data_IF_391897328487
#
_entry.id   IF_391897328487
#
_cell.length_a   1.000
_cell.length_b   1.000
_cell.length_c   1.000
_cell.angle_alpha   90.00
_cell.angle_beta   90.00
_cell.angle_gamma   90.00
#
_symmetry.space_group_name_H-M   'P 1'
#
loop_
_entity.id
_entity.type
_entity.pdbx_description
1 polymer ?
#
# COMPACT_ATOMS: atom_id res chain seq x y z
N UNK A 1 -10.95 43.06 -63.42
CA UNK A 1 -12.13 44.24 -62.59
C UNK A 1 -11.78 44.33 -61.89
N UNK A 2 -11.99 46.06 -61.20
CA UNK A 2 -11.73 46.30 -59.70
C UNK A 2 -12.27 45.35 -58.46
N UNK A 3 -11.19 45.07 -57.76
CA UNK A 3 -10.75 45.96 -56.90
C UNK A 3 -11.36 46.48 -55.40
N UNK A 4 -11.31 45.97 -54.18
CA UNK A 4 -10.98 46.42 -52.55
C UNK A 4 -11.26 45.72 -51.94
N UNK A 5 -9.74 45.85 -50.74
CA UNK A 5 -9.73 46.64 -49.94
C UNK A 5 -10.76 46.84 -48.93
N UNK A 6 -10.70 46.95 -47.61
CA UNK A 6 -9.48 47.05 -46.87
C UNK A 6 -9.58 47.25 -45.11
N UNK A 7 -8.93 46.83 -44.30
CA UNK A 7 -8.01 47.48 -43.27
C UNK A 7 -9.17 47.36 -41.75
N UNK A 8 -8.28 46.94 -40.77
CA UNK A 8 -8.18 47.29 -39.59
C UNK A 8 -9.74 47.62 -38.47
N UNK A 9 -9.60 47.51 -37.50
CA UNK A 9 -8.74 47.95 -36.42
C UNK A 9 -9.07 47.10 -34.80
N UNK A 10 -7.93 47.30 -34.18
CA UNK A 10 -7.61 46.67 -32.55
C UNK A 10 -9.31 47.40 -31.70
N UNK A 11 -9.14 46.89 -30.21
CA UNK A 11 -9.00 47.14 -28.93
C UNK A 11 -10.53 47.56 -28.82
N UNK A 12 -11.13 46.89 -27.51
CA UNK A 12 -11.30 47.58 -25.94
C UNK A 12 -11.84 46.76 -25.19
N UNK A 13 -11.14 47.10 -23.61
CA UNK A 13 -11.83 46.11 -22.84
C UNK A 13 -13.01 46.82 -22.15
N UNK A 14 -13.76 45.43 -21.64
CA UNK A 14 -15.04 46.17 -20.45
C UNK A 14 -14.95 44.75 -19.50
N UNK A 15 -14.44 45.53 -17.97
CA UNK A 15 -15.19 44.65 -16.77
C UNK A 15 -16.31 45.35 -16.51
N UNK A 16 -17.08 44.72 -16.07
CA UNK A 16 -18.37 45.43 -15.07
C UNK A 16 -18.36 43.87 -14.17
N UNK A 17 -18.77 44.06 -13.26
CA UNK A 17 -18.87 42.63 -12.04
C UNK A 17 -20.18 42.87 -11.29
N UNK A 18 -20.36 41.51 -10.54
CA UNK A 18 -21.56 41.61 -9.62
C UNK A 18 -22.72 41.66 -10.15
N UNK A 19 -23.67 40.96 -9.31
CA UNK A 19 -24.82 41.04 -8.90
C UNK A 19 -25.09 39.78 -8.27
N UNK A 20 -25.12 39.68 -6.85
CA UNK A 20 -25.43 38.30 -5.84
C UNK A 20 -27.24 37.32 -6.64
N UNK A 21 -27.27 36.52 -6.62
CA UNK A 21 -28.73 35.93 -5.96
C UNK A 21 -28.17 35.18 -5.00
N UNK A 22 -29.40 35.76 -3.77
CA UNK A 22 -29.21 35.25 -2.59
C UNK A 22 -30.46 34.37 -2.92
N UNK A 23 -30.76 32.85 -2.34
CA UNK A 23 -32.23 32.49 -1.95
C UNK A 23 -31.70 31.46 -0.75
N UNK A 24 -32.10 32.44 0.10
CA UNK A 24 -32.88 32.14 1.80
C UNK A 24 -34.55 31.53 1.73
N UNK A 25 -34.46 30.82 2.50
CA UNK A 25 -35.73 30.49 3.02
C UNK A 25 -35.09 29.95 4.29
N UNK A 26 -36.47 30.08 5.48
CA UNK A 26 -35.37 29.68 6.98
C UNK A 26 -36.69 29.41 8.00
N UNK A 27 -36.04 28.69 8.75
CA UNK A 27 -36.39 27.90 9.87
C UNK A 27 -38.31 28.07 10.95
N UNK A 28 -38.46 27.28 11.79
CA UNK A 28 -38.63 27.50 13.06
C UNK A 28 -38.43 25.37 13.28
N UNK A 29 -37.79 24.98 14.68
CA UNK A 29 -37.83 26.22 15.80
C UNK A 29 -37.72 25.00 16.84
N UNK A 30 -37.40 24.39 18.29
CA UNK A 30 -36.47 25.67 19.30
C UNK A 30 -36.16 25.01 20.10
N UNK A 31 -35.30 24.99 21.07
CA UNK A 31 -34.38 25.98 21.08
C UNK A 31 -33.32 25.79 22.60
N UNK A 32 -32.21 26.23 22.47
CA UNK A 32 -31.14 26.71 23.80
C UNK A 32 -29.98 25.53 23.89
N UNK A 33 -28.86 25.73 24.39
CA UNK A 33 -27.96 26.77 24.75
C UNK A 33 -26.90 26.89 24.27
N UNK A 34 -26.51 28.14 23.48
CA UNK A 34 -25.21 28.84 23.63
C UNK A 34 -23.67 28.35 23.98
N UNK A 35 -22.85 28.41 22.93
CA UNK A 35 -21.54 29.02 23.36
C UNK A 35 -20.37 29.14 21.77
N UNK A 36 -20.77 30.08 21.22
CA UNK A 36 -19.53 30.60 20.30
C UNK A 36 -18.80 29.60 19.61
N UNK A 37 -19.10 29.75 18.05
CA UNK A 37 -18.33 29.32 17.09
C UNK A 37 -17.73 30.74 16.11
N UNK A 38 -16.73 30.58 15.48
CA UNK A 38 -16.11 31.55 14.21
C UNK A 38 -15.76 30.51 12.69
N UNK A 39 -16.65 30.87 11.71
CA UNK A 39 -15.95 30.45 10.56
C UNK A 39 -15.19 29.23 9.81
N UNK A 40 -15.87 28.51 9.93
CA UNK A 40 -15.73 27.35 8.83
C UNK A 40 -15.22 27.78 7.57
N UNK A 41 -13.77 27.64 7.11
CA UNK A 41 -13.07 27.93 6.51
C UNK A 41 -12.62 26.47 5.79
N UNK A 42 -13.04 25.87 4.27
CA UNK A 42 -12.51 24.82 3.52
C UNK A 42 -11.32 24.47 3.40
N UNK A 43 -10.32 24.14 4.29
CA UNK A 43 -9.08 23.36 3.87
C UNK A 43 -8.38 22.37 3.53
N UNK A 44 -7.99 21.82 2.49
CA UNK A 44 -7.92 20.42 2.33
C UNK A 44 -6.87 19.49 3.09
N UNK A 45 -6.98 18.32 3.72
CA UNK A 45 -6.55 17.97 4.22
C UNK A 45 -5.13 16.88 3.88
N UNK A 46 -4.62 17.66 4.27
CA UNK A 46 -2.86 17.42 3.88
C UNK A 46 -2.10 17.54 4.99
N UNK A 47 -2.69 16.40 6.02
CA UNK A 47 -2.17 16.15 7.47
C UNK A 47 -2.54 15.09 8.16
N UNK A 48 -0.91 14.38 8.60
CA UNK A 48 -1.35 13.22 9.41
C UNK A 48 -1.65 13.89 11.00
N UNK A 49 -2.29 13.17 11.22
CA UNK A 49 -2.83 12.90 12.70
C UNK A 49 -2.76 12.16 13.80
N UNK A 50 -1.87 13.16 14.34
CA UNK A 50 -1.74 12.81 15.84
C UNK A 50 -3.40 12.48 17.00
N UNK A 51 -3.32 11.21 17.81
CA UNK A 51 -4.45 10.95 18.36
C UNK A 51 -3.77 10.73 19.84
N UNK A 52 -4.22 12.14 21.00
CA UNK A 52 -3.38 11.94 22.42
C UNK A 52 -4.54 12.42 23.28
N UNK A 53 -4.62 12.02 24.39
CA UNK A 53 -5.48 12.88 25.56
C UNK A 53 -4.46 13.40 26.78
N UNK A 54 -4.76 14.20 27.15
CA UNK A 54 -4.13 15.41 28.62
C UNK A 54 -2.62 15.50 27.69
N UNK A 55 -2.62 16.87 28.55
CA UNK A 55 -0.93 17.74 28.52
C UNK A 55 -0.46 18.11 29.48
N UNK A 56 0.66 17.66 29.77
CA UNK A 56 1.64 18.14 30.10
C UNK A 56 2.83 18.73 29.64
N UNK A 57 3.64 19.81 29.72
CA UNK A 57 4.68 20.06 29.12
C UNK A 57 5.72 19.36 28.55
N UNK A 58 6.03 19.68 26.90
CA UNK A 58 6.60 19.06 25.97
C UNK A 58 5.51 17.70 25.65
N UNK A 59 4.13 17.06 26.07
CA UNK A 59 3.62 16.95 24.85
C UNK A 59 2.80 17.37 24.14
N UNK A 60 2.77 16.66 23.06
CA UNK A 60 2.08 17.37 21.90
C UNK A 60 0.45 17.11 22.18
N UNK A 61 -0.01 18.38 21.45
CA UNK A 61 -1.29 18.62 21.48
C UNK A 61 -1.35 17.59 20.07
N UNK A 62 -2.69 17.17 19.77
CA UNK A 62 -3.42 16.47 18.18
C UNK A 62 -3.60 17.92 17.29
N UNK A 63 -2.58 17.72 16.26
CA UNK A 63 -2.71 18.78 15.63
C UNK A 63 -1.87 17.73 13.96
N UNK A 64 -1.87 19.37 12.91
CA UNK A 64 -1.21 19.35 11.89
C UNK A 64 0.57 18.85 12.04
N UNK A 65 0.97 18.39 11.26
CA UNK A 65 2.41 17.53 11.33
C UNK A 65 3.64 18.89 11.55
N UNK A 66 3.13 20.30 11.07
CA UNK A 66 4.23 21.63 11.17
C UNK A 66 4.18 21.90 12.48
N UNK A 67 3.02 21.85 13.34
CA UNK A 67 2.55 22.22 14.87
C UNK A 67 2.90 21.53 15.91
N UNK A 68 3.78 20.33 15.38
CA UNK A 68 4.08 19.79 16.57
C UNK A 68 6.13 20.27 16.18
N UNK A 69 6.38 21.14 16.33
CA UNK A 69 7.77 21.70 16.04
C UNK A 69 8.26 21.87 18.16
N UNK A 70 9.16 21.69 18.62
CA UNK A 70 9.36 21.68 19.94
C UNK A 70 9.00 20.85 20.89
N UNK A 71 7.88 19.98 20.41
CA UNK A 71 7.70 18.80 20.94
C UNK A 71 8.88 17.49 21.48
N UNK A 72 8.30 17.40 22.73
CA UNK A 72 9.32 15.90 23.17
C UNK A 72 8.97 14.68 23.18
N UNK A 73 7.49 14.66 23.25
CA UNK A 73 6.18 13.11 23.33
C UNK A 73 5.38 13.61 22.47
N UNK A 74 5.15 12.48 22.48
CA UNK A 74 3.91 12.17 21.68
C UNK A 74 3.31 11.32 22.66
N UNK A 75 2.12 11.17 23.40
CA UNK A 75 1.44 10.26 24.28
C UNK A 75 0.77 9.26 23.64
N UNK A 76 0.80 8.83 22.45
CA UNK A 76 -0.26 7.93 21.60
C UNK A 76 0.25 7.95 20.24
N UNK A 77 -0.21 7.61 19.35
CA UNK A 77 0.38 7.30 17.64
C UNK A 77 0.99 8.76 17.02
N UNK A 78 2.08 8.69 16.24
CA UNK A 78 2.07 9.33 15.29
C UNK A 78 2.15 8.85 14.14
N UNK A 79 0.68 9.28 13.21
CA UNK A 79 0.51 8.84 11.75
C UNK A 79 0.60 9.60 10.56
N UNK A 80 1.57 9.02 9.94
CA UNK A 80 1.29 10.18 8.92
C UNK A 80 1.22 9.37 7.45
N UNK A 81 0.52 9.91 7.00
CA UNK A 81 -0.32 9.17 5.76
C UNK A 81 -0.69 10.15 4.57
N UNK A 82 -0.44 9.47 3.15
CA UNK A 82 -0.28 10.37 1.60
C UNK A 82 0.51 11.35 2.25
N UNK A 83 1.98 11.79 2.80
CA UNK A 83 2.24 12.89 2.58
C UNK A 83 3.48 12.99 1.46
N UNK A 84 2.56 14.23 0.83
CA UNK A 84 3.17 14.59 -0.44
C UNK A 84 4.55 15.84 -0.60
N UNK A 85 5.42 15.94 0.54
CA UNK A 85 6.87 16.38 0.71
C UNK A 85 7.48 15.39 0.75
N UNK A 86 8.33 15.70 -0.21
CA UNK A 86 9.79 14.71 -0.14
C UNK A 86 10.48 14.84 1.39
N UNK A 87 10.40 15.61 2.13
CA UNK A 87 10.88 15.64 3.72
C UNK A 87 9.58 15.81 4.62
N UNK A 88 9.91 15.34 5.97
CA UNK A 88 9.12 15.31 6.96
C UNK A 88 9.56 17.07 7.78
N UNK A 89 8.92 17.95 7.93
CA UNK A 89 8.91 18.94 8.81
C UNK A 89 10.28 18.72 9.99
N UNK A 90 11.22 19.78 10.11
CA UNK A 90 11.95 19.21 11.62
C UNK A 90 11.50 19.05 12.86
N UNK A 91 11.15 17.72 13.37
CA UNK A 91 10.49 17.09 14.42
C UNK A 91 11.85 17.30 15.77
N UNK A 92 13.23 17.49 15.39
CA UNK A 92 14.08 17.37 15.74
C UNK A 92 14.08 17.66 17.77
N UNK A 93 13.12 18.01 18.19
CA UNK A 93 12.72 17.78 19.42
C UNK A 93 12.37 16.52 20.09
N UNK A 94 11.50 16.19 18.97
CA UNK A 94 10.80 14.59 19.60
C UNK A 94 11.62 14.09 20.11
N UNK A 95 11.85 13.24 21.13
CA UNK A 95 12.31 12.01 21.41
C UNK A 95 11.71 10.55 21.71
N UNK A 96 10.62 10.67 22.03
CA UNK A 96 9.70 9.83 22.29
C UNK A 96 7.93 9.45 21.80
N UNK A 97 7.72 8.35 21.10
CA UNK A 97 6.22 8.25 20.38
C UNK A 97 5.95 6.99 21.84
N UNK A 98 4.72 7.21 22.28
CA UNK A 98 4.14 5.91 23.48
C UNK A 98 3.75 4.91 23.08
N UNK A 99 2.81 5.22 21.86
CA UNK A 99 1.70 4.48 20.88
C UNK A 99 2.98 4.18 19.52
N UNK A 100 2.57 3.76 18.62
CA UNK A 100 3.23 3.35 17.22
C UNK A 100 3.26 4.70 16.42
N UNK A 101 4.42 4.69 15.76
CA UNK A 101 4.82 5.56 14.67
C UNK A 101 4.32 4.50 13.17
N UNK A 102 3.69 5.54 12.54
CA UNK A 102 3.06 4.64 11.46
C UNK A 102 2.76 6.24 10.15
N UNK A 103 4.05 5.68 9.34
CA UNK A 103 4.40 6.19 7.99
C UNK A 103 3.87 5.60 7.48
N UNK A 104 2.55 6.13 6.27
CA UNK A 104 2.20 5.18 5.22
C UNK A 104 2.27 5.96 3.62
N UNK A 105 1.90 5.09 2.82
CA UNK A 105 1.18 5.92 1.28
C UNK A 105 2.10 7.69 0.92
N UNK A 106 3.21 7.77 1.23
CA UNK A 106 4.17 9.25 0.75
C UNK A 106 5.22 8.72 0.30
N UNK A 107 4.70 8.47 -1.20
CA UNK A 107 5.63 8.03 -2.17
C UNK A 107 6.77 9.07 -2.67
N UNK A 108 6.52 10.37 -2.38
CA UNK A 108 7.19 11.30 -2.77
C UNK A 108 8.74 11.68 -1.21
N UNK A 109 8.15 11.33 -0.08
CA UNK A 109 8.87 11.21 1.34
C UNK A 109 10.56 10.39 1.21
N UNK A 110 11.41 11.18 1.02
CA UNK A 110 12.98 10.59 0.64
C UNK A 110 14.03 10.30 1.84
N UNK A 111 13.51 10.82 3.02
CA UNK A 111 14.09 10.59 4.33
C UNK A 111 13.35 11.12 5.23
N UNK A 112 13.73 10.54 6.55
CA UNK A 112 12.73 10.72 7.99
C UNK A 112 13.72 11.84 8.87
N UNK A 113 14.86 12.45 7.81
CA UNK A 113 15.61 13.56 8.84
C UNK A 113 14.90 14.59 10.10
N UNK A 114 13.40 14.70 10.03
CA UNK A 114 12.36 15.11 10.69
C UNK A 114 12.60 14.45 11.91
N UNK A 115 13.09 13.37 12.27
CA UNK A 115 13.03 12.27 13.31
C UNK A 115 14.17 12.13 13.90
N UNK A 116 15.35 12.51 13.17
CA UNK A 116 17.00 12.50 13.89
C UNK A 116 17.11 12.25 14.85
N UNK A 117 16.10 12.75 16.50
CA UNK A 117 16.14 12.53 17.59
C UNK A 117 15.55 12.27 18.11
N UNK A 118 14.59 10.77 17.35
CA UNK A 118 13.89 9.29 18.50
C UNK A 118 14.70 8.46 18.89
N UNK A 119 14.21 8.85 19.66
CA UNK A 119 14.95 7.27 20.79
C UNK A 119 13.84 6.38 21.32
N UNK A 120 12.74 6.82 21.27
CA UNK A 120 11.63 5.65 21.50
C UNK A 120 10.17 5.66 20.84
N UNK A 121 9.83 4.37 20.58
CA UNK A 121 8.47 4.30 20.07
C UNK A 121 8.05 3.09 21.04
N UNK A 122 6.93 3.27 21.61
CA UNK A 122 6.27 2.51 22.47
C UNK A 122 5.20 1.70 21.98
N UNK A 123 4.99 1.74 20.48
CA UNK A 123 4.59 0.57 20.01
C UNK A 123 4.55 0.13 18.64
N UNK A 124 4.29 -0.09 18.04
CA UNK A 124 4.89 -0.16 16.60
C UNK A 124 5.60 0.46 15.83
N UNK A 125 6.83 -0.12 14.68
CA UNK A 125 7.09 1.08 14.13
C UNK A 125 7.05 0.42 12.32
N UNK A 126 6.01 1.70 12.10
CA UNK A 126 5.24 1.33 10.61
C UNK A 126 5.48 1.96 9.29
N UNK A 127 6.60 1.36 8.44
CA UNK A 127 6.78 2.33 7.29
C UNK A 127 6.06 1.39 6.04
N UNK A 128 5.83 2.16 5.12
CA UNK A 128 4.43 1.36 4.14
C UNK A 128 4.08 1.75 3.26
N UNK A 129 4.67 1.80 1.99
CA UNK A 129 4.30 2.07 0.75
C UNK A 129 5.29 3.57 0.52
N UNK A 130 6.88 3.62 0.85
CA UNK A 130 7.45 4.84 0.99
C UNK A 130 8.69 4.54 -0.38
N UNK A 131 8.32 4.08 -1.29
CA UNK A 131 9.16 3.96 -2.48
C UNK A 131 9.82 5.06 -2.73
N UNK A 132 10.16 6.17 -2.26
CA UNK A 132 10.78 7.42 -1.98
C UNK A 132 12.18 7.24 -1.36
N UNK A 133 11.61 6.71 0.15
CA UNK A 133 12.58 6.36 1.10
C UNK A 133 13.62 6.04 0.87
N UNK A 134 14.83 6.96 0.65
CA UNK A 134 16.43 6.29 0.32
C UNK A 134 16.88 5.53 1.95
N UNK A 135 16.69 6.40 2.73
CA UNK A 135 17.49 5.78 4.01
C UNK A 135 16.69 6.19 5.11
N UNK A 136 17.17 4.97 6.24
CA UNK A 136 16.54 5.25 7.70
C UNK A 136 17.61 6.10 8.46
N UNK A 137 18.43 7.06 7.97
CA UNK A 137 19.69 8.06 8.87
C UNK A 137 18.71 8.62 9.97
N UNK A 138 17.34 8.82 9.33
CA UNK A 138 16.12 9.58 10.36
C UNK A 138 15.49 8.86 12.11
N UNK A 139 16.24 8.00 11.92
CA UNK A 139 16.10 6.87 13.00
C UNK A 139 17.11 6.18 13.55
N UNK A 140 18.30 6.49 13.23
CA UNK A 140 19.53 5.95 13.92
C UNK A 140 19.50 6.52 14.97
N UNK A 141 19.13 6.73 15.84
CA UNK A 141 19.09 7.03 17.44
C UNK A 141 17.86 6.20 18.00
N UNK A 142 17.47 5.87 17.31
CA UNK A 142 16.42 4.88 17.78
C UNK A 142 16.76 3.68 18.96
N UNK A 143 16.65 3.71 20.31
CA UNK A 143 16.79 2.66 20.80
C UNK A 143 15.86 1.79 21.60
N UNK A 144 14.77 1.87 21.49
CA UNK A 144 13.72 1.28 22.09
C UNK A 144 12.28 1.36 21.15
N UNK A 145 11.97 0.18 20.81
CA UNK A 145 11.11 -0.17 20.05
C UNK A 145 10.03 -1.60 20.61
N UNK A 146 9.05 -1.03 20.65
CA UNK A 146 8.36 -1.85 22.28
C UNK A 146 7.43 -3.60 21.44
N UNK A 147 7.24 -3.16 19.93
CA UNK A 147 6.28 -3.92 19.46
C UNK A 147 7.26 -4.29 18.17
N UNK A 148 6.41 -4.58 17.39
CA UNK A 148 7.11 -5.06 16.30
C UNK A 148 7.68 -4.10 15.01
N UNK A 149 8.40 -4.04 14.18
CA UNK A 149 8.83 -3.66 13.24
C UNK A 149 8.35 -3.90 11.66
N UNK A 150 7.34 -3.30 10.91
CA UNK A 150 7.02 -3.34 9.97
C UNK A 150 7.34 -1.99 8.52
N UNK A 151 8.72 -2.61 7.42
CA UNK A 151 9.24 -2.56 6.02
C UNK A 151 8.59 -2.93 5.42
N UNK A 152 7.45 -2.08 4.80
CA UNK A 152 6.94 -2.58 3.38
C UNK A 152 7.14 -1.53 2.52
N UNK A 153 7.36 -2.14 1.12
CA UNK A 153 8.02 -1.21 -0.05
C UNK A 153 8.48 0.21 0.00
N UNK A 154 9.36 0.17 0.77
CA UNK A 154 10.32 1.39 1.13
C UNK A 154 11.60 1.28 0.31
N UNK A 155 12.06 2.31 -0.33
CA UNK A 155 13.44 2.28 -0.74
C UNK A 155 15.34 1.99 -0.30
N UNK A 156 14.94 1.47 0.95
CA UNK A 156 15.89 1.45 1.45
C UNK A 156 16.73 0.43 1.21
N UNK A 157 18.01 0.82 1.19
CA UNK A 157 19.43 -0.43 1.29
C UNK A 157 18.86 -1.56 2.55
N UNK A 158 18.81 -2.81 2.15
CA UNK A 158 18.62 -3.97 3.25
C UNK A 158 19.80 -3.94 3.92
N UNK A 159 21.44 -3.40 3.44
CA UNK A 159 22.11 -2.87 4.79
C UNK A 159 21.93 -1.92 5.85
N UNK A 160 21.39 -1.42 5.87
CA UNK A 160 20.35 -0.27 6.31
C UNK A 160 19.23 -0.84 7.11
N UNK A 161 18.77 -1.65 6.85
CA UNK A 161 17.65 -2.55 7.29
C UNK A 161 18.32 -3.48 8.46
N UNK A 162 19.35 -3.58 8.22
CA UNK A 162 19.97 -4.95 8.78
C UNK A 162 20.82 -4.06 10.20
N UNK A 163 21.64 -2.96 9.27
CA UNK A 163 22.10 -1.90 10.92
C UNK A 163 21.48 -1.63 11.88
N UNK A 164 20.33 -1.36 11.10
CA UNK A 164 18.86 -0.75 12.13
C UNK A 164 18.50 -1.82 13.15
N UNK A 165 18.50 -3.24 12.62
CA UNK A 165 18.01 -3.54 13.05
C UNK A 165 18.75 -4.59 14.47
N UNK A 166 19.89 -4.55 13.93
CA UNK A 166 21.30 -5.34 14.79
C UNK A 166 21.17 -4.22 16.08
N UNK A 167 21.30 -2.76 15.75
CA UNK A 167 21.03 -1.63 16.96
C UNK A 167 20.51 -1.86 18.00
N UNK A 168 18.96 -2.09 17.46
CA UNK A 168 17.92 -2.80 17.93
C UNK A 168 18.21 -4.00 18.86
N UNK A 169 18.48 -4.86 18.32
CA UNK A 169 18.79 -6.36 19.08
C UNK A 169 19.87 -5.84 19.75
N UNK A 170 20.94 -5.57 19.64
CA UNK A 170 21.88 -4.97 20.46
C UNK A 170 21.66 -4.45 22.13
N UNK A 171 20.11 -3.67 21.95
CA UNK A 171 19.87 -3.05 22.82
C UNK A 171 18.67 -3.38 23.74
N UNK A 172 18.05 -5.21 23.02
CA UNK A 172 17.10 -5.86 23.76
C UNK A 172 16.33 -5.90 23.05
N UNK A 173 16.00 -5.70 22.22
CA UNK A 173 14.78 -5.74 20.64
C UNK A 173 14.20 -6.49 20.64
N UNK A 174 13.24 -7.56 21.43
CA UNK A 174 12.63 -8.78 20.91
C UNK A 174 11.71 -9.14 20.15
N UNK A 175 10.80 -8.37 19.79
CA UNK A 175 9.85 -8.00 19.33
C UNK A 175 9.99 -9.00 17.39
N UNK A 176 9.14 -8.75 16.64
CA UNK A 176 9.31 -9.50 15.09
C UNK A 176 9.36 -8.20 14.36
N UNK A 177 10.14 -8.25 13.20
CA UNK A 177 10.64 -7.67 12.21
C UNK A 177 10.29 -8.27 10.55
N UNK A 178 8.92 -7.55 10.25
CA UNK A 178 8.39 -7.59 9.04
C UNK A 178 8.95 -7.13 7.74
N UNK A 179 9.89 -7.15 7.11
CA UNK A 179 10.76 -6.71 5.69
C UNK A 179 10.62 -7.14 4.94
N UNK A 180 9.80 -6.49 4.01
CA UNK A 180 8.90 -6.67 2.87
C UNK A 180 9.13 -5.74 1.34
N UNK A 181 10.14 -5.66 0.44
CA UNK A 181 9.67 -4.41 -0.58
C UNK A 181 11.32 -3.92 -0.25
N UNK A 182 12.28 -3.78 -0.04
CA UNK A 182 13.35 -3.09 0.65
C UNK A 182 14.16 -3.02 -0.68
N UNK A 183 15.44 -2.39 -1.25
CA UNK A 183 16.27 -2.70 -1.73
C UNK A 183 17.46 -3.42 -1.73
N UNK A 184 17.77 -4.75 -2.31
CA UNK A 184 18.77 -5.52 -1.10
C UNK A 184 19.88 -5.40 -1.84
N UNK A 185 20.82 -5.73 -0.95
CA UNK A 185 22.27 -5.65 -1.50
C UNK A 185 23.21 -7.11 -0.95
N UNK A 186 24.27 -7.42 -1.84
CA UNK A 186 24.46 -8.88 -1.92
C UNK A 186 25.48 -9.00 -0.72
N UNK A 187 25.49 -7.56 -0.07
CA UNK A 187 26.82 -7.68 1.58
C UNK A 187 25.45 -7.88 2.41
N UNK A 188 24.53 -8.14 2.29
CA UNK A 188 23.30 -7.78 3.50
C UNK A 188 22.44 -8.51 2.96
N UNK A 189 22.29 -9.85 2.90
CA UNK A 189 20.64 -10.75 2.42
C UNK A 189 20.15 -10.77 3.53
N UNK A 190 18.66 -10.29 3.33
CA UNK A 190 17.54 -10.76 4.25
C UNK A 190 16.88 -11.91 4.12
N UNK A 191 17.03 -12.96 5.30
CA UNK A 191 16.14 -14.13 5.01
C UNK A 191 15.28 -13.96 5.91
N UNK A 192 13.70 -13.89 5.00
CA UNK A 192 12.80 -13.47 5.95
C UNK A 192 12.11 -14.57 6.83
N UNK A 193 12.99 -15.98 6.72
CA UNK A 193 13.15 -16.79 7.92
C UNK A 193 14.29 -16.87 9.13
N UNK A 194 14.61 -15.92 8.89
CA UNK A 194 16.14 -15.71 10.09
C UNK A 194 15.77 -15.55 11.00
N UNK A 195 16.42 -16.22 12.35
CA UNK A 195 16.14 -15.41 13.36
C UNK A 195 16.29 -13.97 13.73
N UNK A 196 17.41 -13.17 13.13
CA UNK A 196 17.28 -11.94 13.03
C UNK A 196 16.02 -11.05 13.01
N UNK A 197 15.13 -11.76 11.56
CA UNK A 197 13.90 -11.53 11.13
C UNK A 197 12.80 -11.66 12.68
N UNK A 198 12.95 -13.16 12.90
CA UNK A 198 11.56 -13.79 13.69
C UNK A 198 11.43 -13.06 14.76
N UNK A 199 12.56 -12.58 15.92
CA UNK A 199 12.40 -12.04 17.04
C UNK A 199 12.28 -13.24 18.22
N UNK A 200 12.21 -13.03 19.19
CA UNK A 200 12.16 -13.97 20.62
C UNK A 200 10.39 -13.75 20.77
N UNK A 201 10.07 -15.72 20.76
CA UNK A 201 8.72 -15.76 20.93
C UNK A 201 8.04 -14.70 22.23
N UNK A 202 6.82 -14.57 21.92
CA UNK A 202 6.28 -13.72 23.13
C UNK A 202 5.93 -14.72 24.17
N UNK A 203 6.60 -14.39 25.87
CA UNK A 203 6.12 -15.37 26.77
C UNK A 203 4.76 -15.50 26.94
N UNK A 204 4.67 -16.75 26.62
CA UNK A 204 3.08 -17.66 26.58
C UNK A 204 3.00 -17.75 25.22
N UNK A 205 3.88 -17.76 24.04
CA UNK A 205 3.38 -19.17 23.04
C UNK A 205 4.01 -20.35 23.61
N UNK A 206 2.92 -21.77 22.94
CA UNK A 206 3.52 -22.86 23.57
C UNK A 206 4.99 -23.00 23.29
N UNK A 207 5.66 -23.61 23.97
CA UNK A 207 7.26 -23.79 23.09
C UNK A 207 7.13 -25.02 22.13
N UNK A 208 8.60 -24.99 21.54
CA UNK A 208 8.83 -25.62 20.29
C UNK A 208 8.52 -27.22 20.36
N UNK A 209 8.64 -27.55 21.93
CA UNK A 209 8.42 -29.13 22.42
C UNK A 209 6.96 -29.41 22.62
N UNK A 210 6.31 -28.78 22.25
CA UNK A 210 4.84 -29.34 22.23
C UNK A 210 4.89 -30.26 20.42
N UNK A 211 4.88 -31.11 20.92
CA UNK A 211 4.56 -32.33 19.59
C UNK A 211 3.21 -32.10 18.61
N UNK A 212 3.13 -31.51 17.69
CA UNK A 212 2.27 -30.89 16.55
C UNK A 212 1.62 -31.87 16.89
N UNK A 213 0.57 -31.12 17.07
CA UNK A 213 -1.31 -31.44 16.98
C UNK A 213 -1.41 -32.51 15.46
N UNK A 214 -1.61 -34.18 15.65
CA UNK A 214 -1.19 -34.59 14.26
C UNK A 214 -2.28 -34.27 13.38
N UNK A 215 -1.45 -33.84 12.17
CA UNK A 215 -2.36 -33.54 10.93
C UNK A 215 -3.72 -33.50 10.51
N UNK A 216 -4.61 -33.08 11.22
CA UNK A 216 -6.00 -33.76 11.15
C UNK A 216 -6.30 -33.59 9.85
N UNK A 217 -6.68 -35.51 9.36
CA UNK A 217 -6.83 -36.02 8.20
C UNK A 217 -8.22 -35.35 7.18
N UNK A 218 -7.52 -34.21 6.10
CA UNK A 218 -8.50 -33.85 5.56
C UNK A 218 -8.58 -32.18 5.74
N UNK A 219 -8.39 -31.56 5.45
CA UNK A 219 -8.97 -30.37 4.89
C UNK A 219 -9.86 -30.73 4.32
N UNK A 220 -11.50 -30.28 4.24
CA UNK A 220 -12.57 -30.29 3.41
C UNK A 220 -12.20 -29.78 1.97
N UNK A 221 -12.57 -30.42 1.05
CA UNK A 221 -11.96 -30.53 -0.42
C UNK A 221 -12.68 -29.15 -0.81
N UNK A 222 -11.81 -28.54 -1.05
CA UNK A 222 -11.78 -26.85 -1.27
C UNK A 222 -12.30 -26.86 -2.59
N UNK A 223 -13.53 -26.82 -2.82
CA UNK A 223 -13.65 -27.13 -4.25
C UNK A 223 -13.68 -25.96 -5.05
N UNK A 224 -13.05 -25.51 -5.85
CA UNK A 224 -13.00 -23.74 -6.20
C UNK A 224 -14.05 -24.08 -7.43
N UNK A 225 -15.25 -22.79 -7.26
CA UNK A 225 -16.31 -22.69 -8.24
C UNK A 225 -15.24 -22.45 -9.47
N UNK A 226 -16.01 -23.01 -11.14
CA UNK A 226 -15.53 -22.62 -12.07
C UNK A 226 -15.48 -21.12 -12.49
N UNK A 227 -15.11 -20.77 -12.99
CA UNK A 227 -15.08 -19.36 -13.86
C UNK A 227 -16.23 -18.75 -14.42
N UNK A 228 -17.18 -20.03 -14.85
CA UNK A 228 -18.47 -19.47 -15.29
C UNK A 228 -19.51 -19.30 -14.09
N UNK A 229 -19.18 -19.50 -13.02
CA UNK A 229 -20.16 -19.29 -11.74
C UNK A 229 -19.82 -18.09 -11.07
N UNK A 230 -18.20 -17.96 -11.63
CA UNK A 230 -17.83 -16.67 -10.19
C UNK A 230 -18.28 -15.09 -11.10
N UNK A 231 -18.92 -14.81 -10.25
CA UNK A 231 -19.56 -13.07 -10.69
C UNK A 231 -18.23 -12.36 -11.13
N UNK A 232 -18.25 -12.02 -13.14
CA UNK A 232 -17.47 -11.84 -13.61
C UNK A 232 -16.29 -12.47 -13.73
N UNK A 233 -16.14 -13.94 -13.40
CA UNK A 233 -15.36 -14.84 -13.85
C UNK A 233 -14.65 -14.95 -14.97
N UNK A 234 -15.67 -14.63 -16.32
CA UNK A 234 -14.80 -14.51 -17.60
C UNK A 234 -13.65 -13.36 -17.67
N UNK A 235 -13.13 -12.59 -16.74
CA UNK A 235 -11.68 -11.57 -16.53
C UNK A 235 -10.77 -12.53 -15.92
N UNK A 236 -11.35 -13.79 -15.14
CA UNK A 236 -9.84 -14.58 -14.64
C UNK A 236 -9.19 -15.21 -15.87
N UNK A 237 -10.56 -15.55 -17.24
CA UNK A 237 -9.75 -16.46 -18.50
C UNK A 237 -8.87 -15.65 -19.12
N UNK A 238 -8.47 -14.60 -18.83
CA UNK A 238 -7.69 -13.36 -19.70
C UNK A 238 -6.49 -13.65 -18.90
N UNK A 239 -6.00 -13.95 -17.43
CA UNK A 239 -5.03 -13.14 -17.04
C UNK A 239 -4.37 -14.79 -16.45
N UNK A 240 -3.27 -14.95 -16.79
CA UNK A 240 -2.17 -16.24 -15.92
C UNK A 240 -2.60 -16.96 -14.87
N UNK A 241 -2.94 -18.20 -15.38
CA UNK A 241 -3.45 -19.05 -14.40
C UNK A 241 -3.27 -19.33 -13.09
N UNK A 242 -1.98 -19.37 -12.38
CA UNK A 242 -1.52 -18.60 -11.17
C UNK A 242 -2.27 -18.18 -10.41
N UNK A 243 -2.61 -16.43 -10.81
CA UNK A 243 -2.51 -15.58 -10.45
C UNK A 243 -4.81 -15.88 -10.47
N UNK A 244 -5.09 -16.33 -11.26
CA UNK A 244 -6.36 -16.64 -11.53
C UNK A 244 -6.70 -17.38 -10.55
N UNK A 245 -6.08 -18.65 -10.62
CA UNK A 245 -6.65 -19.44 -9.22
C UNK A 245 -6.34 -19.21 -7.91
N UNK A 246 -5.25 -18.56 -7.58
CA UNK A 246 -5.67 -17.42 -6.48
C UNK A 246 -6.30 -16.22 -6.09
N UNK A 247 -7.14 -16.07 -7.33
CA UNK A 247 -8.51 -15.03 -7.25
C UNK A 247 -9.69 -16.17 -7.26
N UNK A 248 -10.10 -16.93 -7.57
CA UNK A 248 -10.95 -18.47 -7.29
C UNK A 248 -11.01 -18.63 -5.91
N UNK A 249 -9.55 -18.89 -5.29
CA UNK A 249 -9.74 -18.91 -3.86
C UNK A 249 -9.95 -18.11 -2.94
N UNK A 250 -9.27 -16.64 -2.78
CA UNK A 250 -10.04 -15.17 -2.55
C UNK A 250 -11.57 -15.51 -2.48
N UNK A 251 -12.35 -15.57 -4.14
CA UNK A 251 -13.46 -15.33 -4.26
C UNK A 251 -14.39 -16.13 -3.33
N UNK A 252 -13.56 -18.22 -3.06
CA UNK A 252 -14.18 -18.53 -2.26
C UNK A 252 -14.27 -18.40 -0.76
N UNK A 253 -13.31 -18.00 -0.24
CA UNK A 253 -13.31 -17.56 1.15
C UNK A 253 -13.82 -16.19 1.53
N UNK A 254 -14.10 -15.52 0.62
CA UNK A 254 -14.93 -13.89 0.53
C UNK A 254 -16.56 -14.45 0.76
N UNK A 255 -17.23 -15.46 0.15
CA UNK A 255 -18.29 -16.16 -0.43
C UNK A 255 -18.73 -17.11 1.22
N UNK A 256 -17.48 -17.58 1.80
CA UNK A 256 -17.59 -18.27 2.67
C UNK A 256 -17.78 -16.96 4.25
N UNK A 257 -17.21 -15.77 4.44
CA UNK A 257 -17.39 -14.41 4.96
C UNK A 257 -18.47 -13.70 4.63
N UNK A 258 -19.39 -14.44 3.46
CA UNK A 258 -20.16 -13.20 3.09
C UNK A 258 -20.16 -12.07 2.18
N UNK A 259 -19.00 -11.95 2.25
CA UNK A 259 -18.71 -10.58 1.63
C UNK A 259 -18.34 -10.85 -0.27
N UNK A 260 -19.75 -10.36 -0.73
CA UNK A 260 -20.17 -10.93 -2.05
C UNK A 260 -19.29 -10.14 -3.00
N UNK A 261 -18.46 -10.13 -4.09
CA UNK A 261 -17.81 -9.27 -5.03
C UNK A 261 -17.91 -9.70 -6.13
N UNK A 262 -17.55 -8.90 -7.35
CA UNK A 262 -17.82 -9.14 -8.69
C UNK A 262 -15.96 -8.86 -8.84
N UNK A 263 -15.71 -9.86 -10.24
CA UNK A 263 -14.40 -9.11 -10.82
C UNK A 263 -14.70 -8.15 -12.28
N UNK A 264 -14.53 -6.90 -12.64
CA UNK A 264 -14.77 -6.04 -12.93
C UNK A 264 -13.61 -5.50 -14.06
N UNK A 265 -12.13 -6.59 -13.86
CA UNK A 265 -10.95 -6.18 -14.91
C UNK A 265 -10.13 -7.28 -14.62
N UNK A 266 -9.81 -7.71 -16.17
CA UNK A 266 -8.36 -8.89 -16.34
C UNK A 266 -7.29 -8.30 -17.10
N UNK A 267 -7.42 -9.36 -17.86
CA UNK A 267 -6.24 -8.46 -19.05
C UNK A 267 -6.96 -6.81 -19.69
N UNK A 268 -5.99 -6.00 -19.97
CA UNK A 268 -6.35 -4.73 -20.51
C UNK A 268 -4.95 -4.46 -21.86
N UNK A 269 -5.73 -4.55 -22.68
CA UNK A 269 -5.10 -4.05 -24.41
C UNK A 269 -4.04 -2.73 -23.87
N UNK A 270 -2.94 -2.98 -24.19
CA UNK A 270 -2.13 -1.89 -23.96
C UNK A 270 -2.14 -1.13 -25.50
N UNK A 271 -2.68 0.62 -25.13
CA UNK A 271 -2.80 1.42 -26.19
C UNK A 271 -2.21 2.86 -25.67
N UNK A 272 -1.24 3.06 -26.14
CA UNK A 272 -0.63 4.54 -25.95
C UNK A 272 -1.30 5.51 -26.62
N UNK A 273 -2.01 7.00 -26.26
CA UNK A 273 -1.87 7.57 -26.78
C UNK A 273 -0.89 8.92 -26.55
N UNK A 274 -0.03 10.01 -27.20
CA UNK A 274 0.97 10.91 -26.77
C UNK A 274 1.82 10.77 -26.22
N UNK A 275 2.37 9.22 -25.69
CA UNK A 275 3.48 9.03 -25.14
C UNK A 275 3.80 9.32 -23.83
N UNK A 276 3.11 9.04 -22.61
CA UNK A 276 3.25 9.58 -21.67
C UNK A 276 1.74 8.79 -20.61
N UNK A 277 2.08 7.23 -20.88
CA UNK A 277 1.42 6.84 -19.21
C UNK A 277 2.42 5.43 -19.10
N UNK A 278 2.61 5.34 -17.48
CA UNK A 278 3.42 3.85 -16.90
C UNK A 278 2.81 2.88 -17.47
N UNK A 279 3.24 1.62 -17.74
CA UNK A 279 2.87 0.42 -18.10
C UNK A 279 2.14 -0.33 -16.50
N UNK A 280 1.00 -0.97 -16.56
CA UNK A 280 0.19 -1.50 -15.82
C UNK A 280 0.42 -3.17 -16.21
N UNK A 281 0.25 -3.90 -14.71
CA UNK A 281 0.14 -5.30 -14.45
C UNK A 281 -0.82 -6.20 -15.34
N UNK A 282 -2.04 -5.25 -15.87
CA UNK A 282 -3.22 -5.78 -16.60
C UNK A 282 -2.61 -6.01 -17.86
N UNK A 283 -1.39 -5.36 -18.55
CA UNK A 283 -1.42 -5.03 -19.75
C UNK A 283 -0.50 -6.70 -20.32
N UNK A 284 -0.22 -7.08 -19.25
CA UNK A 284 0.68 -8.09 -19.09
C UNK A 284 -0.04 -9.72 -18.39
N UNK A 285 -1.34 -9.37 -18.32
CA UNK A 285 -2.57 -10.67 -17.57
C UNK A 285 -1.66 -10.98 -15.84
N UNK A 286 -1.24 -10.19 -15.03
CA UNK A 286 -0.42 -10.49 -13.98
C UNK A 286 -1.74 -9.48 -12.93
N UNK A 287 -2.63 -9.32 -13.44
CA UNK A 287 -3.92 -8.69 -12.15
C UNK A 287 -4.81 -8.83 -12.99
N UNK A 288 -5.82 -8.34 -12.08
CA UNK A 288 -7.47 -8.34 -11.62
C UNK A 288 -7.84 -7.55 -11.24
N UNK A 289 -8.91 -6.97 -11.46
CA UNK A 289 -9.96 -5.88 -10.65
C UNK A 289 -11.11 -6.11 -9.95
N UNK A 290 -11.36 -6.06 -8.92
CA UNK A 290 -12.80 -6.24 -8.10
C UNK A 290 -13.34 -5.46 -7.72
N UNK A 291 -14.79 -5.87 -7.25
CA UNK A 291 -15.31 -4.18 -6.83
C UNK A 291 -16.68 -5.24 -5.54
N UNK A 292 -17.25 -4.78 -4.62
CA UNK A 292 -18.31 -4.80 -4.08
C UNK A 292 -19.57 -4.91 -4.62
N UNK A 293 -20.32 -5.99 -4.38
CA UNK A 293 -21.53 -6.15 -5.58
C UNK A 293 -22.37 -5.37 -5.02
N UNK A 294 -22.75 -4.34 -3.72
CA UNK A 294 -23.59 -3.54 -3.61
C UNK A 294 -23.30 -2.14 -3.80
N UNK A 295 -22.05 -2.02 -4.68
CA UNK A 295 -21.76 -0.90 -4.95
C UNK A 295 -22.10 -1.14 -6.66
N UNK A 296 -22.57 -0.49 -7.22
CA UNK A 296 -23.14 -0.26 -8.46
C UNK A 296 -21.46 0.25 -9.27
N UNK A 297 -20.83 1.28 -8.85
CA UNK A 297 -19.49 1.38 -9.75
C UNK A 297 -18.60 1.77 -8.51
N UNK A 298 -17.06 1.69 -9.32
CA UNK A 298 -15.80 2.27 -8.85
C UNK A 298 -16.17 3.18 -8.27
N UNK A 299 -16.85 4.95 -9.01
CA UNK A 299 -17.04 5.96 -8.07
C UNK A 299 -17.84 5.85 -7.30
N UNK A 300 -19.08 5.25 -7.12
CA UNK A 300 -20.27 4.73 -5.52
C UNK A 300 -19.11 4.14 -4.71
N UNK A 301 -18.02 3.06 -4.88
CA UNK A 301 -17.69 2.15 -4.11
C UNK A 301 -16.64 3.42 -3.39
N UNK A 302 -15.95 4.14 -4.18
CA UNK A 302 -14.97 5.14 -3.41
C UNK A 302 -15.67 6.06 -2.49
N UNK A 303 -17.08 6.59 -2.75
CA UNK A 303 -17.66 7.51 -2.13
C UNK A 303 -18.45 7.09 -1.00
N UNK A 304 -17.93 5.93 -0.83
CA UNK A 304 -18.60 5.10 0.41
C UNK A 304 -17.31 3.90 1.12
N UNK A 305 -16.00 4.57 0.69
CA UNK A 305 -14.73 3.51 1.30
C UNK A 305 -14.85 3.70 2.54
N UNK A 306 -15.50 4.74 3.53
CA UNK A 306 -15.18 4.66 5.00
C UNK A 306 -15.97 3.77 6.06
N UNK A 307 -17.47 3.38 4.78
CA UNK A 307 -18.61 2.81 5.31
C UNK A 307 -18.49 1.08 5.14
N UNK A 308 -17.53 0.81 3.98
CA UNK A 308 -17.19 -0.90 3.64
C UNK A 308 -15.50 -0.76 3.92
N UNK A 309 -14.61 0.10 4.45
CA UNK A 309 -13.55 -0.09 5.01
C UNK A 309 -12.61 -1.17 5.53
N UNK A 310 -13.89 -1.55 6.90
CA UNK A 310 -13.79 -2.90 7.62
C UNK A 310 -13.65 -4.29 6.42
N UNK A 311 -14.16 -4.05 5.02
CA UNK A 311 -14.50 -5.17 4.33
C UNK A 311 -13.50 -5.52 2.97
N UNK A 312 -13.21 -3.94 2.93
CA UNK A 312 -11.90 -3.51 1.98
C UNK A 312 -10.44 -4.26 3.02
N UNK A 313 -9.95 -4.08 4.18
CA UNK A 313 -9.31 -4.26 4.95
C UNK A 313 -9.25 -5.85 5.02
N UNK A 314 -10.31 -6.43 5.17
CA UNK A 314 -10.73 -7.75 5.34
C UNK A 314 -10.32 -8.77 3.91
N UNK A 315 -10.72 -8.25 2.94
CA UNK A 315 -10.38 -8.69 1.10
C UNK A 315 -9.08 -8.72 1.03
N UNK A 316 -8.39 -7.52 1.46
CA UNK A 316 -7.13 -7.55 1.87
C UNK A 316 -6.30 -8.26 2.37
N UNK A 317 -6.04 -8.48 3.48
CA UNK A 317 -5.88 -9.26 4.47
C UNK A 317 -5.86 -10.80 3.95
N UNK A 318 -7.09 -11.35 3.00
CA UNK A 318 -7.42 -12.74 2.55
C UNK A 318 -6.58 -12.53 1.22
N UNK A 319 -6.32 -11.52 0.75
CA UNK A 319 -5.70 -11.45 -0.75
C UNK A 319 -4.11 -11.27 -0.42
N UNK A 320 -3.16 -10.99 0.57
CA UNK A 320 -2.46 -10.62 0.73
C UNK A 320 -1.92 -12.77 1.79
N UNK A 321 -2.83 -12.91 2.37
CA UNK A 321 -2.45 -14.55 3.00
C UNK A 321 -2.19 -15.06 1.89
N UNK A 322 -3.01 -15.06 0.25
CA UNK A 322 -3.06 -15.24 -0.40
C UNK A 322 -1.86 -15.44 -1.76
N UNK A 323 -1.07 -14.23 -1.51
CA UNK A 323 0.12 -13.69 -2.06
C UNK A 323 -0.10 -12.90 -2.89
N UNK A 324 -1.38 -11.88 -2.92
CA UNK A 324 -1.97 -11.18 -3.99
C UNK A 324 -1.80 -10.19 -3.10
N UNK A 325 -1.04 -9.20 -4.04
CA UNK A 325 -0.83 -7.89 -3.65
C UNK A 325 -1.56 -6.63 -3.60
N UNK A 326 -2.30 -6.08 -2.62
CA UNK A 326 -3.56 -4.98 -2.75
C UNK A 326 -3.15 -3.69 -3.60
N UNK A 327 -3.79 -3.33 -4.06
CA UNK A 327 -3.85 -1.83 -5.13
C UNK A 327 -4.15 -0.97 -3.74
N UNK A 328 -4.83 -1.22 -2.51
CA UNK A 328 -5.09 -0.01 -1.60
C UNK A 328 -3.81 0.86 -0.96
N UNK A 329 -2.73 0.19 -0.80
CA UNK A 329 -1.32 0.35 -0.82
C UNK A 329 -0.89 1.47 -1.72
N UNK A 330 -1.59 2.06 -3.33
CA UNK A 330 -1.46 2.46 -3.94
C UNK A 330 -2.66 3.33 -4.34
N UNK A 331 -3.98 3.92 -2.96
CA UNK A 331 -5.15 4.48 -3.48
C UNK A 331 -6.01 3.70 -4.43
N UNK A 332 -5.85 2.52 -5.26
CA UNK A 332 -6.66 1.69 -5.78
C UNK A 332 -7.13 0.30 -5.09
N UNK A 333 -8.36 0.54 -4.18
CA UNK A 333 -8.86 -0.44 -3.71
C UNK A 333 -9.71 -1.58 -4.06
N UNK A 334 -9.20 -1.28 -5.67
CA UNK A 334 -9.94 -2.36 -6.47
C UNK A 334 -9.12 -3.45 -7.23
N UNK A 335 -7.74 -2.99 -7.01
CA UNK A 335 -7.06 -3.45 -7.84
C UNK A 335 -6.13 -4.21 -6.85
N UNK A 336 -5.80 -5.57 -7.97
CA UNK A 336 -5.12 -6.57 -7.12
C UNK A 336 -3.93 -7.34 -8.37
N UNK A 337 -3.12 -7.80 -7.83
CA UNK A 337 -1.75 -8.10 -8.87
C UNK A 337 -0.82 -9.34 -8.18
N UNK A 338 0.09 -10.08 -9.10
CA UNK A 338 0.85 -11.13 -8.82
C UNK A 338 1.88 -11.25 -9.63
N UNK A 339 2.73 -10.48 -9.53
CA UNK A 339 4.17 -10.70 -10.12
C UNK A 339 5.24 -11.25 -9.08
N UNK A 340 5.36 -12.40 -8.88
CA UNK A 340 6.95 -12.91 -8.10
C UNK A 340 8.24 -13.01 -9.13
N UNK A 341 8.98 -11.97 -8.50
CA UNK A 341 10.02 -12.33 -9.31
C UNK A 341 10.45 -10.37 -9.65
N UNK A 342 9.18 -9.77 -9.20
CA UNK A 342 9.02 -8.43 -10.04
C UNK A 342 8.75 -7.04 -8.82
N UNK A 343 8.81 -5.85 -9.66
CA UNK A 343 8.81 -4.84 -8.49
C UNK A 343 7.54 -4.53 -8.56
N UNK A 344 6.44 -4.35 -7.22
CA UNK A 344 4.91 -3.79 -7.64
C UNK A 344 4.96 -2.66 -8.72
N UNK A 345 5.85 -1.67 -9.16
CA UNK A 345 5.96 -0.82 -10.17
C UNK A 345 6.76 -1.03 -11.33
N UNK A 346 5.89 -1.96 -12.21
CA UNK A 346 6.94 -2.19 -13.57
C UNK A 346 8.14 -0.91 -14.09
N UNK A 347 8.76 -1.37 -13.30
CA UNK A 347 9.79 -0.26 -14.03
C UNK A 347 10.15 -0.76 -15.56
N UNK A 348 11.03 0.64 -15.97
CA UNK A 348 11.07 0.72 -17.55
C UNK A 348 11.46 -0.68 -17.92
N UNK A 349 13.12 -1.47 -17.41
CA UNK A 349 13.96 -2.50 -18.03
C UNK A 349 12.82 -3.67 -17.63
N UNK A 350 12.02 -3.83 -17.05
CA UNK A 350 11.14 -4.85 -16.48
C UNK A 350 10.01 -4.42 -18.18
N UNK A 351 9.61 -3.74 -18.29
CA UNK A 351 8.40 -3.22 -19.35
C UNK A 351 9.28 -3.77 -20.58
N UNK A 352 10.26 -3.41 -21.01
CA UNK A 352 10.75 -3.93 -21.93
C UNK A 352 11.31 -5.08 -22.46
N UNK A 353 11.88 -5.74 -21.36
CA UNK A 353 11.66 -7.32 -21.59
C UNK A 353 10.34 -7.72 -21.76
N UNK A 354 9.36 -7.27 -20.97
CA UNK A 354 7.83 -7.62 -21.37
C UNK A 354 7.64 -7.34 -23.04
N UNK A 355 7.85 -6.27 -23.78
CA UNK A 355 8.20 -6.15 -25.12
C UNK A 355 8.55 -6.57 -26.13
N UNK A 356 9.86 -7.25 -25.78
CA UNK A 356 10.91 -7.98 -26.25
C UNK A 356 10.05 -9.68 -26.44
N UNK A 357 9.03 -9.62 -25.73
CA UNK A 357 8.61 -11.08 -25.72
C UNK A 357 6.93 -11.12 -26.25
N UNK A 358 6.05 -9.73 -26.01
CA UNK A 358 4.59 -9.88 -26.23
C UNK A 358 4.85 -9.12 -27.56
N UNK A 359 5.35 -8.99 -28.29
CA UNK A 359 5.93 -7.73 -28.83
C UNK A 359 6.17 -6.16 -28.66
N UNK A 360 6.19 -5.27 -29.37
CA UNK A 360 5.86 -3.68 -28.74
C UNK A 360 4.82 -3.28 -28.37
N UNK A 361 3.49 -3.90 -28.72
CA UNK A 361 2.61 -3.52 -28.44
C UNK A 361 1.74 -4.13 -27.27
N UNK A 362 2.09 -4.88 -26.84
CA UNK A 362 2.02 -6.45 -25.85
C UNK A 362 0.65 -6.70 -26.66
N UNK A 363 0.46 -7.41 -27.89
CA UNK A 363 -0.49 -7.87 -27.99
C UNK A 363 -0.56 -9.40 -27.91
N UNK A 364 0.96 -9.91 -27.55
CA UNK A 364 1.25 -11.26 -27.46
C UNK A 364 1.10 -11.94 -26.27
N UNK A 365 0.51 -10.62 -25.05
CA UNK A 365 0.89 -11.01 -23.73
C UNK A 365 1.10 -12.05 -22.96
N UNK A 366 0.77 -12.94 -23.49
CA UNK A 366 0.68 -14.59 -22.72
C UNK A 366 2.24 -14.98 -22.86
N UNK A 367 3.05 -14.60 -23.72
CA UNK A 367 4.37 -14.65 -24.07
C UNK A 367 4.64 -14.20 -23.01
N UNK A 368 4.80 -13.87 -22.06
CA UNK A 368 5.00 -12.95 -20.91
C UNK A 368 5.34 -13.74 -19.97
N UNK A 369 4.27 -15.32 -19.88
CA UNK A 369 4.37 -16.06 -18.67
C UNK A 369 5.09 -16.88 -19.02
N UNK A 370 6.29 -16.96 -19.95
CA UNK A 370 7.33 -17.52 -19.80
C UNK A 370 8.64 -17.25 -18.51
N UNK A 371 8.27 -15.99 -18.28
CA UNK A 371 9.08 -15.60 -17.56
C UNK A 371 8.76 -15.79 -16.11
N UNK A 372 7.78 -16.88 -15.82
CA UNK A 372 7.85 -17.30 -14.65
C UNK A 372 7.25 -19.15 -14.37
N UNK A 373 7.93 -19.24 -15.68
CA UNK A 373 8.12 -21.03 -15.75
C UNK A 373 9.37 -21.12 -14.98
N UNK A 374 9.57 -22.27 -13.86
CA UNK A 374 10.54 -22.72 -13.34
C UNK A 374 11.85 -22.85 -14.06
N UNK A 375 11.69 -23.52 -15.23
CA UNK A 375 12.73 -24.07 -16.14
C UNK A 375 14.12 -22.60 -16.48
N UNK A 376 12.63 -21.30 -16.96
CA UNK A 376 13.38 -20.34 -17.58
C UNK A 376 13.95 -19.32 -16.31
N UNK A 377 13.56 -19.47 -14.78
CA UNK A 377 14.06 -18.24 -14.09
C UNK A 377 15.51 -18.14 -13.79
N UNK A 378 16.07 -19.52 -13.91
CA UNK A 378 17.66 -19.58 -13.85
C UNK A 378 18.33 -19.41 -15.42
N UNK A 379 17.76 -19.16 -16.46
CA UNK A 379 18.46 -18.64 -17.82
C UNK A 379 17.69 -17.17 -17.79
N UNK A 380 16.82 -16.82 -17.45
CA UNK A 380 16.53 -15.02 -17.40
C UNK A 380 16.40 -15.09 -16.10
N UNK A 381 17.28 -15.10 -14.88
CA UNK A 381 17.27 -14.24 -13.87
C UNK A 381 16.64 -12.80 -13.89
N UNK A 382 15.42 -12.62 -13.07
CA UNK A 382 14.72 -11.82 -13.21
C UNK A 382 16.37 -10.39 -12.69
N UNK A 383 15.73 -8.87 -12.92
CA UNK A 383 16.67 -7.89 -11.60
C UNK A 383 16.33 -8.70 -10.59
N UNK A 384 18.21 -9.13 -9.61
CA UNK A 384 18.29 -10.19 -8.63
C UNK A 384 17.04 -9.34 -7.34
N UNK A 385 16.51 -10.64 -7.28
CA UNK A 385 15.18 -10.43 -6.15
C UNK A 385 16.21 -9.50 -4.94
N UNK A 386 15.99 -8.29 -4.82
CA UNK A 386 16.59 -7.69 -3.94
C UNK A 386 15.61 -6.58 -3.33
N UNK A 387 14.92 -7.21 -2.71
CA UNK A 387 13.56 -6.61 -2.04
C UNK A 387 12.67 -5.88 -2.75
N UNK A 388 12.00 -7.05 -3.27
CA UNK A 388 10.82 -6.13 -4.82
C UNK A 388 9.71 -7.51 -4.66
N UNK A 389 10.18 -8.23 -4.67
CA UNK A 389 9.52 -9.71 -5.13
C UNK A 389 8.78 -10.45 -4.08
N UNK A 390 7.74 -10.76 -4.07
CA UNK A 390 6.37 -11.08 -3.02
C UNK A 390 7.65 -12.71 -2.77
N UNK A 391 7.86 -12.99 -1.52
CA UNK A 391 8.17 -14.41 -1.08
C UNK A 391 7.25 -15.45 -1.34
N UNK A 392 7.89 -17.11 -1.93
CA UNK A 392 7.21 -17.94 -1.86
C UNK A 392 5.87 -18.00 -0.80
N UNK A 393 4.69 -18.69 -0.98
CA UNK A 393 4.04 -18.86 0.04
C UNK A 393 4.69 -19.61 1.37
N UNK A 394 4.05 -19.43 2.60
CA UNK A 394 4.40 -20.46 3.58
C UNK A 394 4.50 -21.73 3.01
N UNK A 395 5.03 -22.65 3.57
CA UNK A 395 5.02 -24.44 3.11
C UNK A 395 3.02 -24.63 2.77
N UNK A 396 2.65 -24.19 3.99
CA UNK A 396 1.14 -25.02 3.61
C UNK A 396 0.30 -24.21 2.57
N UNK A 397 0.69 -22.95 2.13
CA UNK A 397 -0.02 -22.41 1.16
C UNK A 397 0.46 -23.10 -0.34
N UNK A 398 1.54 -23.19 -0.28
CA UNK A 398 2.53 -23.94 -1.53
C UNK A 398 1.71 -25.78 -1.94
N UNK A 399 1.54 -26.02 -0.47
CA UNK A 399 0.82 -27.90 -0.76
C UNK A 399 -0.63 -26.98 -1.50
N UNK A 400 -1.52 -26.64 -0.09
CA UNK A 400 -2.80 -26.11 -0.84
C UNK A 400 -2.97 -25.62 -2.15
N UNK A 401 -1.98 -25.43 -2.77
CA UNK A 401 -1.97 -24.92 -4.50
C UNK A 401 -1.45 -25.96 -5.10
N UNK A 402 -1.14 -26.63 -4.61
CA UNK A 402 -0.43 -28.08 -5.50
C UNK A 402 -1.85 -28.64 -5.82
N UNK A 403 -2.33 -28.67 -4.01
CA UNK A 403 -3.32 -30.14 -4.42
C UNK A 403 -4.63 -29.00 -4.78
N UNK A 404 -4.86 -28.52 -5.36
CA UNK A 404 -6.01 -27.41 -6.17
C UNK A 404 -5.33 -27.38 -8.06
N UNK A 405 -4.27 -27.62 -8.04
CA UNK A 405 -4.28 -27.79 -9.68
C UNK A 405 -4.88 -29.03 -10.42
#
# INVERSE_FOLDING_TARGET
MVSHTSRRSMTKLAQIAVLSATALLTFAGCASAQHTQPALGAEQSTGGRVVTTTSEAGICPPGPLESLQGCTLIAGDLVIERYEAPALPDLGSLRRIEGSLIVRQSPQLNHLEGLRNLEAVGGDLMLVGLPGLATLQGLQNLRVLARELHLVEVGVDACEVTRLLQGLRERGYQGRAQVLGVDASAQCPLDPESPALAGASPPGAPGADAVPPALNPTLPPISLPPTSEIRGGHHLETIHPEIALRARLLYALLEHEGIEVIFISGYRRWSPPGGRRLASWHHVGLSFDLNLTHRATMSEANRHYDQDKARWERIGELAEGLGIIWGARYDDIFHFEWHPGHHARMRQDEFDRFRSLAGRKLVDYRQTWELFEPERRDEFPGPPCFGGCFTPPDAGLAELLEALR
#
